data_IF_130891779419
#
_entry.id   IF_130891779419
#
_cell.length_a   1.000
_cell.length_b   1.000
_cell.length_c   1.000
_cell.angle_alpha   90.00
_cell.angle_beta   90.00
_cell.angle_gamma   90.00
#
_symmetry.space_group_name_H-M   'P 1'
#
loop_
_entity.id
_entity.type
_entity.pdbx_description
1 polymer ?
#
# COMPACT_ATOMS: atom_id res chain seq x y z
N UNK A 1 35.96 17.54 -12.44
CA UNK A 1 35.26 16.80 -12.86
C UNK A 1 35.07 16.37 -11.82
N UNK A 2 36.58 15.59 -11.00
CA UNK A 2 36.27 14.60 -10.75
C UNK A 2 35.29 14.86 -9.46
N UNK A 3 35.16 15.70 -8.75
CA UNK A 3 34.39 16.46 -8.30
C UNK A 3 33.48 15.66 -7.78
N UNK A 4 32.42 16.08 -9.19
CA UNK A 4 31.60 15.76 -9.83
C UNK A 4 31.16 14.12 -9.65
N UNK A 5 32.52 13.25 -10.08
CA UNK A 5 32.07 11.69 -9.77
C UNK A 5 31.55 11.90 -8.20
N UNK A 6 32.32 11.98 -7.63
CA UNK A 6 32.32 11.81 -6.22
C UNK A 6 30.66 12.37 -5.41
N UNK A 7 30.56 13.60 -5.89
CA UNK A 7 29.16 13.79 -5.52
C UNK A 7 28.23 13.04 -5.57
N UNK A 8 28.21 11.97 -6.76
CA UNK A 8 27.36 11.00 -7.52
C UNK A 8 27.21 9.65 -6.56
N UNK A 9 28.60 9.27 -6.06
CA UNK A 9 28.93 7.87 -5.29
C UNK A 9 27.74 8.51 -3.73
N UNK A 10 28.03 9.84 -3.52
CA UNK A 10 27.74 10.05 -2.29
C UNK A 10 26.29 10.15 -2.02
N UNK A 11 25.64 10.18 -2.94
CA UNK A 11 24.50 10.45 -2.93
C UNK A 11 23.88 9.48 -3.13
N UNK A 12 24.12 8.12 -3.78
CA UNK A 12 23.85 6.55 -3.64
C UNK A 12 23.95 6.22 -2.61
N UNK A 13 25.21 6.78 -1.65
CA UNK A 13 25.28 5.94 -0.60
C UNK A 13 24.25 6.51 0.66
N UNK A 14 23.70 7.52 0.42
CA UNK A 14 22.76 8.34 1.09
C UNK A 14 21.50 7.78 1.00
N UNK A 15 21.45 7.74 -0.43
CA UNK A 15 19.92 7.25 -1.07
C UNK A 15 20.03 6.19 -1.28
N UNK A 16 20.55 4.38 -1.04
CA UNK A 16 20.47 3.96 -0.92
C UNK A 16 19.62 2.70 -1.63
N UNK A 17 19.26 3.01 -3.38
CA UNK A 17 18.15 2.10 -3.67
C UNK A 17 18.84 1.34 -4.64
N UNK A 18 19.19 0.48 -3.97
CA UNK A 18 20.33 -0.56 -4.54
C UNK A 18 19.12 -0.82 -6.11
N UNK A 19 20.03 -1.04 -7.35
CA UNK A 19 19.33 -1.64 -8.58
C UNK A 19 18.27 -2.85 -8.52
N UNK A 20 17.46 -2.43 -8.98
CA UNK A 20 16.25 -3.61 -8.64
C UNK A 20 15.16 -3.53 -8.14
N UNK A 21 15.21 -2.37 -6.98
CA UNK A 21 14.44 -2.27 -5.81
C UNK A 21 13.57 -1.39 -6.04
N UNK A 22 13.60 -0.37 -7.61
CA UNK A 22 12.72 0.89 -8.00
C UNK A 22 11.63 0.01 -8.35
N UNK A 23 10.55 0.54 -8.05
CA UNK A 23 9.60 -0.13 -8.82
C UNK A 23 9.25 -0.08 -10.46
N UNK A 24 8.67 -1.43 -11.10
CA UNK A 24 8.69 -1.30 -12.35
C UNK A 24 7.87 0.00 -12.98
N UNK A 25 7.20 0.63 -12.26
CA UNK A 25 6.45 1.82 -13.49
C UNK A 25 6.32 3.28 -11.88
N UNK A 26 6.31 4.06 -12.91
CA UNK A 26 6.08 5.43 -12.03
C UNK A 26 4.94 5.29 -11.20
N UNK A 27 5.23 5.68 -10.12
CA UNK A 27 4.55 5.83 -8.75
C UNK A 27 4.22 7.78 -8.44
N UNK A 28 3.29 7.47 -8.06
CA UNK A 28 3.06 9.14 -7.57
C UNK A 28 3.63 8.97 -5.96
N UNK A 29 3.32 10.39 -5.36
CA UNK A 29 4.34 10.30 -4.22
C UNK A 29 3.48 9.20 -3.10
N UNK A 30 1.94 9.05 -2.97
CA UNK A 30 1.69 7.89 -2.02
C UNK A 30 2.20 6.61 -2.35
N UNK A 31 2.39 6.03 -3.77
CA UNK A 31 2.32 5.30 -3.93
C UNK A 31 4.08 4.87 -3.80
N UNK A 32 4.73 5.76 -4.22
CA UNK A 32 6.05 5.26 -4.04
C UNK A 32 6.54 5.33 -2.45
N UNK A 33 5.93 6.03 -1.70
CA UNK A 33 6.33 6.37 0.03
C UNK A 33 5.62 4.91 0.14
N UNK A 34 4.43 4.09 -0.37
CA UNK A 34 4.26 2.38 -0.01
C UNK A 34 5.37 1.92 -0.47
N UNK A 35 5.94 1.81 -1.85
CA UNK A 35 6.88 0.90 -2.19
C UNK A 35 8.20 1.07 -1.13
N UNK A 36 8.24 2.33 -0.73
CA UNK A 36 9.75 2.58 -0.36
C UNK A 36 9.48 1.62 1.13
N UNK A 37 8.33 1.69 2.09
CA UNK A 37 8.58 1.32 3.28
C UNK A 37 8.19 -0.09 3.04
N UNK A 38 7.57 -0.88 2.19
CA UNK A 38 6.89 -2.31 2.42
C UNK A 38 9.11 -3.17 1.80
N UNK A 39 8.80 -2.60 0.55
CA UNK A 39 10.80 -3.01 0.65
C UNK A 39 12.07 -2.96 1.25
N UNK A 40 11.62 -1.06 2.29
CA UNK A 40 12.44 -1.80 3.25
C UNK A 40 12.64 -2.35 4.23
N UNK A 41 10.86 -3.10 4.24
CA UNK A 41 11.22 -3.90 5.58
C UNK A 41 10.77 -5.38 4.95
N UNK A 42 10.52 -5.63 4.29
CA UNK A 42 10.20 -7.03 3.93
C UNK A 42 11.31 -7.32 2.59
N UNK A 43 11.89 -6.43 1.57
CA UNK A 43 12.81 -6.95 0.36
C UNK A 43 12.10 -8.59 -0.84
N UNK A 44 10.83 -7.79 -0.86
CA UNK A 44 10.19 -8.66 -1.86
C UNK A 44 11.24 -8.50 -3.40
N UNK A 45 11.89 -9.93 -3.23
CA UNK A 45 12.49 -9.94 -4.65
C UNK A 45 12.53 -11.02 -5.94
N UNK A 46 10.97 -11.60 -5.98
CA UNK A 46 10.01 -12.01 -6.79
C UNK A 46 9.40 -11.15 -7.80
N UNK A 47 9.37 -11.55 -9.08
CA UNK A 47 8.51 -10.82 -9.97
C UNK A 47 7.61 -10.65 -9.82
N UNK A 48 6.56 -11.89 -9.84
CA UNK A 48 5.36 -11.41 -8.81
C UNK A 48 4.81 -10.93 -7.89
N UNK A 49 5.83 -11.15 -6.83
CA UNK A 49 4.90 -10.19 -5.70
C UNK A 49 5.76 -8.69 -6.06
N UNK A 50 6.63 -8.37 -6.87
CA UNK A 50 6.83 -6.68 -7.17
C UNK A 50 5.99 -6.30 -7.89
N UNK A 51 5.48 -7.28 -8.51
CA UNK A 51 3.98 -6.52 -9.22
C UNK A 51 2.84 -6.46 -8.62
N UNK A 52 2.90 -7.52 -7.92
CA UNK A 52 1.63 -7.28 -6.88
C UNK A 52 1.66 -6.10 -5.94
N UNK A 53 2.79 -6.06 -5.62
CA UNK A 53 2.93 -4.49 -4.87
C UNK A 53 2.83 -3.28 -5.55
N UNK A 54 3.41 -3.52 -6.90
CA UNK A 54 2.77 -2.18 -7.85
C UNK A 54 1.65 -1.82 -8.02
N UNK A 55 0.83 -3.03 -8.20
CA UNK A 55 -0.71 -2.87 -8.32
C UNK A 55 -1.26 -2.34 -6.98
N UNK A 56 -0.95 -2.75 -5.88
CA UNK A 56 -1.16 -1.77 -4.78
C UNK A 56 -1.05 -0.87 -4.88
N UNK A 57 0.41 0.07 -5.07
CA UNK A 57 1.09 1.31 -5.00
C UNK A 57 0.28 2.14 -5.59
N UNK A 58 -0.29 1.27 -7.30
CA UNK A 58 -1.16 2.61 -8.08
C UNK A 58 -2.80 2.79 -8.12
N UNK A 59 -2.77 1.38 -6.62
CA UNK A 59 -4.01 1.66 -6.33
C UNK A 59 -3.90 2.84 -5.31
N UNK A 60 -3.10 2.68 -4.57
CA UNK A 60 -3.26 3.44 -3.48
C UNK A 60 -2.93 5.64 -4.04
N UNK A 61 -2.34 5.60 -4.78
CA UNK A 61 -1.98 6.60 -5.64
C UNK A 61 -3.65 7.45 -6.89
N UNK A 62 -4.39 5.79 -7.03
CA UNK A 62 -5.84 6.43 -7.37
C UNK A 62 -6.71 6.85 -6.25
N UNK A 63 -6.15 6.17 -5.31
CA UNK A 63 -7.62 6.24 -3.82
C UNK A 63 -6.90 7.33 -3.39
N UNK A 64 -5.82 8.29 -3.41
CA UNK A 64 -5.59 9.21 -3.37
C UNK A 64 -5.84 10.65 -3.54
N UNK A 65 -5.94 10.59 -5.19
CA UNK A 65 -6.46 10.91 -6.26
C UNK A 65 -7.72 11.42 -5.86
N UNK A 66 -8.97 10.28 -5.71
CA UNK A 66 -10.03 10.34 -5.86
C UNK A 66 -10.64 10.96 -3.93
N UNK A 67 -9.69 10.96 -3.07
CA UNK A 67 -9.93 11.44 -1.84
C UNK A 67 -9.80 13.47 -2.19
N UNK A 68 -9.11 13.38 -2.67
CA UNK A 68 -8.76 14.61 -3.06
C UNK A 68 -9.70 15.44 -3.72
N UNK A 69 -10.32 14.41 -4.92
CA UNK A 69 -11.37 15.01 -5.62
C UNK A 69 -12.95 15.13 -4.66
N UNK A 70 -13.06 14.27 -3.92
CA UNK A 70 -13.96 14.47 -3.22
C UNK A 70 -14.21 15.48 -2.30
N UNK A 71 -12.67 15.84 -1.60
CA UNK A 71 -12.36 16.67 -0.84
C UNK A 71 -13.33 17.99 -1.48
N UNK A 72 -12.62 18.21 -2.59
CA UNK A 72 -13.02 19.35 -3.43
C UNK A 72 -14.19 19.55 -3.40
N UNK A 73 -15.22 18.54 -4.16
CA UNK A 73 -16.26 18.57 -4.25
C UNK A 73 -17.34 18.32 -3.53
N UNK A 74 -16.91 17.85 -1.91
CA UNK A 74 -18.00 17.37 -0.93
C UNK A 74 -18.29 15.87 -1.34
N UNK A 75 -18.76 15.42 -0.03
CA UNK A 75 -19.16 13.52 -0.38
C UNK A 75 -20.32 13.86 -0.51
N UNK A 76 -21.25 14.35 -0.93
CA UNK A 76 -22.37 14.46 -1.20
C UNK A 76 -22.77 15.71 -1.95
N UNK A 77 -22.76 15.08 -3.61
CA UNK A 77 -23.63 16.13 -4.13
C UNK A 77 -24.56 16.27 -4.92
N UNK A 78 -25.42 17.94 -5.18
CA UNK A 78 -26.49 17.69 -5.40
C UNK A 78 -27.00 17.46 -7.34
N UNK A 79 -27.95 16.81 -7.85
CA UNK A 79 -27.84 16.05 -9.18
C UNK A 79 -29.42 16.88 -9.66
N UNK A 80 -29.75 16.78 -10.69
CA UNK A 80 -31.02 16.97 -11.41
C UNK A 80 -31.84 15.72 -10.50
N UNK A 81 -31.82 14.97 -10.40
CA UNK A 81 -32.54 13.59 -9.66
C UNK A 81 -32.37 14.03 -8.10
N UNK A 82 -31.67 14.53 -7.60
CA UNK A 82 -31.86 15.26 -5.93
C UNK A 82 -30.02 15.04 -5.88
N UNK A 83 -30.34 14.75 -4.88
CA UNK A 83 -28.79 14.54 -3.66
C UNK A 83 -28.27 13.31 -3.96
N UNK A 84 -27.33 12.70 -3.87
CA UNK A 84 -26.50 11.79 -3.85
C UNK A 84 -24.92 12.01 -3.30
N UNK A 85 -24.29 10.57 -3.61
CA UNK A 85 -22.98 10.49 -2.88
C UNK A 85 -22.30 10.68 -3.81
N UNK A 86 -20.98 10.96 -3.89
CA UNK A 86 -20.04 11.56 -5.06
C UNK A 86 -19.51 10.21 -5.00
N UNK A 87 -19.70 10.33 -6.33
CA UNK A 87 -19.47 9.23 -7.70
C UNK A 87 -18.06 8.13 -7.03
N UNK A 88 -17.40 9.31 -6.44
CA UNK A 88 -15.92 8.90 -6.56
C UNK A 88 -15.67 7.85 -5.03
N UNK A 89 -16.81 7.96 -4.13
CA UNK A 89 -16.52 7.33 -2.83
C UNK A 89 -16.64 5.63 -2.66
N UNK A 90 -17.42 5.52 -4.07
CA UNK A 90 -17.10 4.03 -3.81
C UNK A 90 -15.66 3.42 -4.56
N UNK A 91 -14.87 4.32 -5.51
CA UNK A 91 -14.13 3.95 -6.25
C UNK A 91 -12.72 3.99 -5.22
N UNK A 92 -12.91 5.04 -4.58
CA UNK A 92 -11.64 5.11 -3.13
C UNK A 92 -11.90 4.09 -2.50
N UNK A 93 -12.91 3.60 -2.06
CA UNK A 93 -12.76 2.86 -1.34
C UNK A 93 -12.32 1.34 -1.81
N UNK A 94 -12.67 1.03 -3.01
CA UNK A 94 -12.66 -0.08 -3.78
C UNK A 94 -11.30 -0.08 -3.83
N UNK A 95 -10.39 0.85 -3.89
CA UNK A 95 -8.85 0.81 -4.03
C UNK A 95 -8.33 1.22 -2.65
N UNK A 96 -8.32 1.41 -1.56
CA UNK A 96 -7.99 0.96 -0.86
C UNK A 96 -7.91 -0.10 -0.19
N UNK A 97 -9.32 -1.38 -0.70
CA UNK A 97 -9.66 -2.74 0.12
C UNK A 97 -8.80 -3.37 -1.03
N UNK A 98 -8.52 -2.73 -1.96
CA UNK A 98 -7.80 -3.28 -2.98
C UNK A 98 -6.01 -3.98 -2.60
N UNK A 99 -5.98 -2.06 -2.31
CA UNK A 99 -4.31 -2.16 -1.41
C UNK A 99 -4.03 -3.19 -0.11
N UNK A 100 -5.29 -3.14 0.64
CA UNK A 100 -4.96 -4.18 1.80
C UNK A 100 -5.42 -5.34 2.07
N UNK A 101 -6.18 -5.94 0.88
CA UNK A 101 -5.85 -7.35 0.17
C UNK A 101 -5.07 -7.64 -0.42
N UNK A 102 -4.21 -6.80 -0.67
CA UNK A 102 -3.10 -7.12 -1.82
C UNK A 102 -1.98 -7.19 -0.84
N UNK A 103 -2.20 -6.50 0.26
CA UNK A 103 -0.66 -6.52 1.25
C UNK A 103 -1.10 -8.13 1.81
N UNK A 104 -1.99 -8.22 2.11
CA UNK A 104 -2.42 -9.45 2.99
C UNK A 104 -1.64 -10.88 2.26
N UNK A 105 -2.10 -10.27 0.69
CA UNK A 105 -1.80 -11.59 -0.14
C UNK A 105 -0.11 -12.08 -0.36
N UNK A 106 0.53 -10.64 0.01
CA UNK A 106 1.67 -10.86 -0.23
C UNK A 106 2.25 -11.27 0.61
N UNK A 107 1.56 -11.30 1.85
CA UNK A 107 2.09 -12.12 3.65
C UNK A 107 2.54 -11.23 4.15
N UNK A 108 2.01 -9.59 3.87
CA UNK A 108 2.69 -8.62 4.85
C UNK A 108 1.81 -7.89 5.82
N UNK A 109 1.11 -8.80 6.22
CA UNK A 109 0.09 -8.69 6.71
C UNK A 109 0.41 -8.52 8.53
N UNK A 110 1.23 -8.79 8.34
CA UNK A 110 1.86 -8.62 9.96
C UNK A 110 1.28 -8.57 11.00
N UNK A 111 0.47 -8.98 11.41
CA UNK A 111 -0.02 -8.85 12.49
C UNK A 111 1.12 -9.88 13.39
N UNK A 112 1.33 -10.08 12.70
CA UNK A 112 2.30 -11.22 13.67
C UNK A 112 1.89 -10.74 15.03
N UNK A 113 1.86 -9.66 15.21
CA UNK A 113 1.35 -9.24 16.39
C UNK A 113 0.37 -10.70 16.80
N UNK A 114 -0.79 -10.59 16.47
CA UNK A 114 -1.89 -10.88 16.64
C UNK A 114 -1.84 -12.13 16.98
N UNK A 115 -0.78 -12.33 16.38
CA UNK A 115 -0.64 -14.03 16.31
C UNK A 115 -0.20 -14.02 17.61
N UNK A 116 0.29 -13.44 18.22
CA UNK A 116 0.03 -13.44 19.58
C UNK A 116 -0.52 -13.65 20.40
N UNK A 117 -1.51 -13.39 20.52
CA UNK A 117 -2.42 -12.73 20.72
C UNK A 117 -3.60 -14.18 21.35
N UNK A 118 -3.38 -14.79 20.64
CA UNK A 118 -4.62 -15.27 20.94
C UNK A 118 -4.67 -16.72 20.97
N UNK A 119 -4.63 -16.76 21.63
CA UNK A 119 -4.19 -17.93 21.64
C UNK A 119 -5.42 -18.70 21.58
N UNK A 120 -5.40 -18.80 21.93
CA UNK A 120 -5.91 -19.43 21.40
C UNK A 120 -6.74 -19.71 21.60
N UNK A 121 -6.56 -19.58 21.36
CA UNK A 121 -7.31 -19.94 21.08
C UNK A 121 -7.74 -20.34 21.08
N UNK A 122 -7.49 -20.63 20.84
CA UNK A 122 -7.75 -21.26 20.57
C UNK A 122 -8.10 -22.13 20.44
N UNK A 123 -7.50 -21.73 21.25
CA UNK A 123 -8.18 -22.31 21.86
C UNK A 123 -8.53 -22.77 21.99
N UNK A 124 -8.25 -22.81 22.25
CA UNK A 124 -9.32 -23.07 22.15
C UNK A 124 -9.40 -23.19 22.38
N UNK A 125 -10.05 -23.31 22.19
CA UNK A 125 -10.89 -23.33 22.72
C UNK A 125 -11.17 -24.25 22.39
N UNK A 126 -10.83 -24.69 22.14
CA UNK A 126 -11.22 -24.62 21.64
C UNK A 126 -11.58 -25.87 22.12
N UNK A 127 -11.32 -25.50 22.32
CA UNK A 127 -11.40 -27.38 22.69
C UNK A 127 -11.83 -27.24 23.37
N UNK A 128 -12.36 -27.01 24.23
CA UNK A 128 -13.01 -27.29 25.09
C UNK A 128 -14.20 -26.95 24.22
N UNK A 129 -14.72 -27.18 23.68
CA UNK A 129 -15.78 -27.29 23.36
C UNK A 129 -15.58 -28.46 23.03
N UNK A 130 -15.03 -28.73 22.77
CA UNK A 130 -15.51 -30.06 22.69
C UNK A 130 -16.10 -30.51 23.11
N UNK A 131 -15.83 -30.04 23.81
CA UNK A 131 -16.64 -30.71 24.41
C UNK A 131 -16.68 -31.91 24.74
#
# INVERSE_FOLDING_TARGET
MAEKKQEAPLQVLINPAPPGRDPPRTLLDPGRSLWNRIMAAYQIDDEGGRELLTLACEALDRAESLRQQIQRDGEVITTRMGIRDHPALKHELANRSFVSKTLVRLGLDVEPVRAIGRPGHGLGIESTWRG
#
